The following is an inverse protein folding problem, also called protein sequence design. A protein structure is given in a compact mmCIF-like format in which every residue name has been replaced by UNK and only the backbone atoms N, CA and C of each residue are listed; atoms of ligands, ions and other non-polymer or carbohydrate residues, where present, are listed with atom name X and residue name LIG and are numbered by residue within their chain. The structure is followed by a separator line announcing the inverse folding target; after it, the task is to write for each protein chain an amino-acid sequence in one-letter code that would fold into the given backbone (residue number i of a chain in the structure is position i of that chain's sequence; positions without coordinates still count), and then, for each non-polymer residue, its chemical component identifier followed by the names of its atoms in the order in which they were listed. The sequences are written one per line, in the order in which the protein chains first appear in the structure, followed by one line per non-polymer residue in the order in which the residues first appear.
data_IF_106895354971
#
_entry.id   IF_106895354971
#
_cell.length_a   1.000
_cell.length_b   1.000
_cell.length_c   1.000
_cell.angle_alpha   90.00
_cell.angle_beta   90.00
_cell.angle_gamma   90.00
#
_symmetry.space_group_name_H-M   'P 1'
#
loop_
_entity.id
_entity.type
_entity.pdbx_description
1 polymer ?
#
# COMPACT_ATOMS: atom_id res chain seq x y z
N UNK A 1 -0.19 0.85 31.38
CA UNK A 1 0.74 0.33 31.43
C UNK A 1 -0.18 -0.81 30.27
N UNK A 2 -0.40 -1.73 30.36
CA UNK A 2 -1.69 -2.57 29.26
C UNK A 2 -1.72 -2.17 27.87
N UNK A 3 -2.39 -0.95 27.60
CA UNK A 3 -2.25 -0.36 26.38
C UNK A 3 -0.59 -0.16 26.00
N UNK A 4 0.18 -0.16 26.42
CA UNK A 4 1.48 0.03 25.58
C UNK A 4 1.97 -1.27 25.45
N UNK A 5 1.93 -2.45 26.17
CA UNK A 5 1.72 -3.74 26.10
C UNK A 5 0.98 -4.47 24.82
N UNK A 6 0.16 -4.14 24.77
CA UNK A 6 -0.73 -4.10 23.53
C UNK A 6 -0.78 -3.91 21.85
N UNK A 7 -0.02 -2.97 22.10
CA UNK A 7 -0.03 -1.80 21.32
C UNK A 7 1.71 -2.19 20.56
N UNK A 8 2.12 -2.89 21.83
CA UNK A 8 3.94 -3.72 21.27
C UNK A 8 3.72 -4.69 20.85
N UNK A 9 2.96 -5.82 21.41
CA UNK A 9 2.33 -7.25 20.84
C UNK A 9 1.93 -7.04 19.93
N UNK A 10 0.91 -6.18 19.20
CA UNK A 10 0.32 -6.25 18.08
C UNK A 10 1.24 -5.80 16.84
N UNK A 11 2.54 -4.27 17.25
CA UNK A 11 2.76 -4.28 16.03
C UNK A 11 4.04 -5.19 16.18
N UNK A 12 4.43 -5.93 17.03
CA UNK A 12 5.49 -7.23 16.88
C UNK A 12 4.82 -8.99 16.10
N UNK A 13 3.76 -8.58 16.58
CA UNK A 13 2.94 -9.92 15.80
C UNK A 13 2.95 -9.76 14.33
N UNK A 14 2.43 -8.46 13.79
CA UNK A 14 2.24 -8.15 12.77
C UNK A 14 3.44 -7.79 11.89
N UNK A 15 4.82 -7.38 12.71
CA UNK A 15 5.77 -7.51 12.03
C UNK A 15 6.44 -8.18 11.59
N UNK A 16 6.16 -9.29 12.59
CA UNK A 16 6.79 -10.77 12.35
C UNK A 16 6.02 -11.25 11.03
N UNK A 17 4.77 -11.57 11.18
CA UNK A 17 4.31 -11.88 9.99
C UNK A 17 4.78 -11.31 8.55
N UNK A 18 5.18 -10.19 8.41
CA UNK A 18 5.55 -9.49 7.20
C UNK A 18 7.21 -9.97 7.18
N UNK A 19 8.15 -10.30 8.21
CA UNK A 19 9.52 -10.48 7.66
C UNK A 19 9.92 -11.77 6.86
N UNK A 20 9.27 -12.69 6.67
CA UNK A 20 9.74 -13.61 5.54
C UNK A 20 8.82 -13.27 4.19
N UNK A 21 8.07 -12.36 4.15
CA UNK A 21 7.88 -11.90 2.85
C UNK A 21 8.66 -10.99 2.22
N UNK A 22 9.26 -10.05 2.95
CA UNK A 22 10.02 -8.60 3.16
C UNK A 22 11.23 -9.16 2.32
N UNK A 23 12.00 -10.32 3.44
CA UNK A 23 13.02 -11.00 3.29
C UNK A 23 13.10 -11.50 1.62
N UNK A 24 12.40 -12.36 1.51
CA UNK A 24 12.49 -13.18 0.12
C UNK A 24 11.90 -12.07 -1.20
N UNK A 25 11.27 -10.70 -0.77
CA UNK A 25 11.71 -10.04 -1.60
C UNK A 25 12.84 -9.17 -2.02
N UNK A 26 13.23 -9.17 -0.85
CA UNK A 26 15.11 -8.37 -0.72
C UNK A 26 16.05 -9.44 -1.53
N UNK A 27 15.95 -10.24 -1.10
CA UNK A 27 16.62 -11.59 -1.65
C UNK A 27 16.01 -11.55 -3.43
N UNK A 28 14.78 -11.40 -3.93
CA UNK A 28 14.83 -11.44 -5.02
C UNK A 28 15.46 -10.01 -5.72
N UNK A 29 15.36 -8.67 -5.44
CA UNK A 29 15.82 -7.80 -5.56
C UNK A 29 17.26 -7.78 -5.37
N UNK A 30 17.92 -8.38 -4.78
CA UNK A 30 19.30 -8.62 -4.69
C UNK A 30 19.58 -9.45 -5.91
N UNK A 31 19.31 -10.62 -5.92
CA UNK A 31 19.28 -11.46 -6.89
C UNK A 31 19.25 -10.88 -8.49
N UNK A 32 18.25 -9.87 -8.62
CA UNK A 32 18.21 -9.30 -9.88
C UNK A 32 19.11 -8.63 -9.90
N UNK A 33 19.71 -7.86 -8.98
CA UNK A 33 20.20 -6.92 -9.78
C UNK A 33 21.48 -7.11 -9.73
N UNK A 34 22.08 -8.62 -9.24
CA UNK A 34 23.14 -9.28 -9.28
C UNK A 34 23.39 -10.09 -11.02
N UNK A 35 22.42 -10.48 -10.77
CA UNK A 35 22.14 -11.72 -12.14
C UNK A 35 22.20 -11.39 -13.64
N UNK A 36 20.87 -9.95 -13.32
CA UNK A 36 19.99 -9.72 -14.67
C UNK A 36 19.88 -8.42 -15.40
N UNK A 37 21.08 -7.42 -14.15
CA UNK A 37 20.61 -6.24 -14.45
C UNK A 37 20.36 -5.54 -15.83
N UNK A 38 21.39 -5.70 -16.55
CA UNK A 38 20.99 -4.98 -18.39
C UNK A 38 20.09 -5.62 -18.71
N UNK A 39 19.61 -7.07 -18.61
CA UNK A 39 18.35 -7.61 -19.33
C UNK A 39 17.17 -7.63 -18.73
N UNK A 40 17.22 -6.86 -17.72
CA UNK A 40 15.90 -6.34 -16.18
C UNK A 40 15.87 -4.91 -17.14
N UNK A 41 16.65 -4.77 -17.36
CA UNK A 41 16.39 -2.78 -18.02
C UNK A 41 15.51 -3.13 -19.72
N UNK A 42 15.87 -4.04 -20.56
CA UNK A 42 15.47 -4.31 -21.74
C UNK A 42 14.05 -4.63 -21.63
N UNK A 43 13.90 -5.76 -20.55
CA UNK A 43 12.69 -6.26 -20.26
C UNK A 43 11.67 -5.18 -19.71
N UNK A 44 11.92 -4.31 -18.79
CA UNK A 44 10.92 -3.72 -18.19
C UNK A 44 11.33 -2.16 -18.93
N UNK A 45 11.70 -1.78 -19.58
CA UNK A 45 12.23 -0.58 -20.73
C UNK A 45 10.99 -1.07 -21.97
N UNK A 46 10.69 -2.26 -22.32
CA UNK A 46 9.72 -3.00 -23.25
C UNK A 46 7.93 -3.25 -22.54
N UNK A 47 8.21 -4.17 -21.35
CA UNK A 47 7.05 -4.95 -20.60
C UNK A 47 6.48 -3.60 -19.16
N UNK A 48 7.21 -2.95 -19.14
CA UNK A 48 6.96 -2.13 -18.04
C UNK A 48 5.70 -1.25 -17.80
N UNK A 49 4.70 -0.70 -19.39
CA UNK A 49 3.43 -0.37 -19.42
C UNK A 49 2.33 -1.45 -18.78
N UNK A 50 2.26 -2.69 -18.70
CA UNK A 50 1.36 -3.52 -18.69
C UNK A 50 1.53 -3.97 -16.50
N UNK A 51 2.26 -3.47 -16.30
CA UNK A 51 2.98 -4.01 -14.67
C UNK A 51 1.21 -3.76 -13.65
N UNK A 52 0.86 -2.66 -13.93
CA UNK A 52 -0.24 -2.53 -13.29
C UNK A 52 -1.66 -3.66 -13.20
N UNK A 53 -1.01 -4.61 -13.83
CA UNK A 53 -2.20 -6.06 -14.18
C UNK A 53 -1.77 -6.65 -13.12
N UNK A 54 -0.56 -7.63 -13.30
CA UNK A 54 0.21 -8.07 -12.22
C UNK A 54 -0.02 -7.32 -10.46
N UNK A 55 0.28 -6.32 -10.98
CA UNK A 55 0.34 -5.55 -9.38
C UNK A 55 -1.00 -5.71 -8.69
N UNK A 56 -2.19 -5.13 -9.50
CA UNK A 56 -3.98 -5.79 -9.19
C UNK A 56 -4.04 -6.98 -8.17
N UNK A 57 -3.40 -7.59 -9.23
CA UNK A 57 -3.82 -9.05 -8.30
C UNK A 57 -2.81 -9.70 -7.18
N UNK A 58 -1.77 -9.09 -7.70
CA UNK A 58 -0.60 -9.55 -6.05
C UNK A 58 -0.84 -8.29 -5.01
N UNK A 59 -1.28 -7.60 -5.15
CA UNK A 59 -2.06 -6.22 -4.19
C UNK A 59 -3.42 -6.93 -3.69
N UNK A 60 -3.99 -8.14 -4.30
CA UNK A 60 -5.17 -8.56 -3.32
C UNK A 60 -4.96 -9.74 -2.37
N UNK A 61 -3.44 -10.28 -2.48
CA UNK A 61 -3.17 -11.29 -1.41
C UNK A 61 -3.35 -10.56 -0.57
N UNK A 62 -4.05 -10.81 0.96
CA UNK A 62 -3.69 -9.96 2.16
C UNK A 62 -2.64 -9.87 2.91
N UNK A 63 -1.75 -9.25 2.34
CA UNK A 63 -0.65 -9.18 2.98
C UNK A 63 0.25 -8.31 2.75
N UNK A 64 0.28 -7.06 4.40
CA UNK A 64 1.22 -5.83 3.78
C UNK A 64 2.58 -5.70 3.24
N UNK A 65 3.49 -6.86 3.30
CA UNK A 65 4.67 -6.91 3.08
C UNK A 65 4.79 -6.39 1.29
N UNK A 66 3.78 -7.02 0.14
CA UNK A 66 3.45 -6.27 -0.84
C UNK A 66 3.26 -5.24 -1.31
N UNK A 67 2.86 -4.20 -0.52
CA UNK A 67 2.57 -2.79 -1.20
C UNK A 67 3.92 -2.39 -0.53
N UNK A 68 4.69 -3.09 0.61
CA UNK A 68 6.29 -2.28 1.30
C UNK A 68 6.77 -2.74 0.01
N UNK A 69 7.02 -4.01 -0.76
CA UNK A 69 8.09 -4.58 -1.72
C UNK A 69 7.19 -3.36 -2.90
N UNK A 70 6.47 -3.63 -3.43
CA UNK A 70 5.91 -2.13 -4.51
C UNK A 70 6.63 -0.92 -4.49
N UNK A 71 6.64 -0.72 -2.50
CA UNK A 71 7.46 0.91 -2.74
C UNK A 71 8.73 1.05 -2.65
N UNK A 72 9.62 -0.19 -2.43
CA UNK A 72 11.01 -0.37 -2.88
C UNK A 72 10.87 -0.60 -4.08
N UNK A 73 10.74 -0.99 -4.84
CA UNK A 73 10.74 -1.93 -6.68
C UNK A 73 10.44 -0.17 -7.33
N UNK A 74 9.82 0.61 -6.78
CA UNK A 74 9.03 2.06 -7.43
C UNK A 74 10.10 2.60 -6.65
N UNK A 75 10.72 2.98 -5.43
CA UNK A 75 11.98 3.65 -5.64
C UNK A 75 13.26 3.25 -6.22
N UNK A 76 13.47 1.96 -6.26
CA UNK A 76 14.75 1.43 -7.19
C UNK A 76 14.51 1.71 -8.55
N UNK A 77 13.14 2.46 -9.31
CA UNK A 77 12.61 2.30 -10.79
C UNK A 77 13.00 1.20 -11.57
N UNK A 78 12.40 0.20 -10.53
CA UNK A 78 12.20 -1.21 -11.15
C UNK A 78 10.66 -1.16 -11.75
N UNK A 79 9.78 -0.54 -11.19
CA UNK A 79 8.34 -0.79 -11.51
C UNK A 79 7.47 0.83 -11.59
N UNK A 80 7.06 1.01 -12.60
CA UNK A 80 5.90 2.20 -13.05
C UNK A 80 4.93 3.04 -11.62
N UNK A 81 4.95 3.71 -11.54
CA UNK A 81 3.98 4.81 -10.65
C UNK A 81 2.24 3.79 -11.04
N UNK A 82 1.68 3.48 -11.89
CA UNK A 82 0.62 2.95 -12.25
C UNK A 82 0.47 1.80 -11.67
N UNK A 83 1.87 0.58 -11.74
CA UNK A 83 2.36 -0.41 -11.16
C UNK A 83 1.83 -0.35 -9.67
N UNK A 84 2.59 0.63 -8.78
CA UNK A 84 2.22 0.90 -7.81
C UNK A 84 1.11 1.00 -6.92
N UNK A 85 0.51 2.14 -7.90
CA UNK A 85 -1.06 2.88 -7.60
C UNK A 85 -1.65 1.66 -7.51
N UNK A 86 -1.52 0.77 -8.98
CA UNK A 86 -2.26 -0.88 -9.08
C UNK A 86 -2.34 -1.66 -7.20
N UNK A 87 -0.89 -1.98 -7.23
CA UNK A 87 -0.48 -2.33 -6.09
C UNK A 87 -1.52 -2.22 -4.74
N UNK A 88 -0.96 -0.89 -4.66
CA UNK A 88 -1.69 0.04 -2.97
C UNK A 88 -3.14 -0.13 -3.22
N UNK A 89 -4.18 0.14 -4.58
CA UNK A 89 -5.43 0.39 -4.22
C UNK A 89 -6.26 -1.16 -4.30
N UNK A 90 -5.12 -2.24 -4.76
CA UNK A 90 -5.73 -3.63 -4.38
C UNK A 90 -5.64 -4.30 -2.92
N UNK A 91 -4.19 -3.58 -2.07
CA UNK A 91 -3.97 -3.68 -0.73
C UNK A 91 -4.96 -3.69 -0.38
N UNK A 92 -5.22 -5.00 0.76
CA UNK A 92 -6.83 -5.30 1.69
C UNK A 92 -6.36 -6.49 2.75
N UNK A 93 -5.39 -5.63 3.27
CA UNK A 93 -4.82 -6.50 4.43
C UNK A 93 -5.67 -7.32 5.29
N UNK A 94 -5.91 -6.67 6.72
CA UNK A 94 -6.67 -7.48 7.72
C UNK A 94 -8.46 -7.26 7.62
N UNK A 95 -8.56 -6.53 6.82
CA UNK A 95 -10.02 -6.33 6.55
C UNK A 95 -10.41 -7.81 5.81
N UNK A 96 -9.87 -8.31 4.96
CA UNK A 96 -10.16 -9.63 4.09
C UNK A 96 -10.47 -10.65 4.97
N UNK A 97 -9.77 -10.63 5.91
CA UNK A 97 -9.94 -12.27 6.69
C UNK A 97 -11.06 -11.81 7.82
N UNK A 98 -11.31 -10.30 8.32
CA UNK A 98 -12.93 -10.19 9.05
C UNK A 98 -13.71 -10.06 8.52
N UNK A 99 -13.87 -10.16 7.10
CA UNK A 99 -15.12 -9.90 6.27
C UNK A 99 -15.08 -11.22 6.07
N UNK A 100 -14.82 -12.16 6.01
CA UNK A 100 -14.38 -13.42 5.61
C UNK A 100 -15.28 -14.56 6.78
N UNK A 101 -14.60 -13.81 7.55
CA UNK A 101 -15.33 -14.81 9.16
C UNK A 101 -16.70 -14.48 8.97
N UNK A 102 -17.25 -13.80 8.53
CA UNK A 102 -19.11 -13.69 8.56
C UNK A 102 -19.80 -14.15 7.07
N UNK A 103 -19.97 -14.98 6.91
CA UNK A 103 -20.78 -15.68 5.74
C UNK A 103 -21.83 -14.88 5.41
N UNK A 104 -22.47 -14.25 6.12
CA UNK A 104 -23.55 -12.99 5.51
C UNK A 104 -22.79 -11.77 4.31
N UNK A 105 -21.63 -11.84 5.01
CA UNK A 105 -20.26 -10.57 4.53
C UNK A 105 -19.96 -11.47 2.48
N UNK A 106 -20.27 -12.48 2.27
CA UNK A 106 -18.91 -13.35 1.38
C UNK A 106 -19.45 -12.28 0.18
N UNK A 107 -20.67 -12.22 -0.10
CA UNK A 107 -20.75 -11.51 -1.46
C UNK A 107 -20.71 -10.31 -1.19
N UNK A 108 -20.42 -9.12 -0.87
CA UNK A 108 -19.83 -8.20 -0.19
C UNK A 108 -18.37 -8.24 -0.14
N UNK A 109 -17.81 -9.26 0.11
CA UNK A 109 -16.26 -9.52 0.65
C UNK A 109 -16.07 -9.41 -1.44
N UNK A 110 -16.23 -10.43 -2.00
CA UNK A 110 -15.75 -10.82 -3.63
C UNK A 110 -15.98 -9.28 -4.52
N UNK A 111 -17.37 -8.72 -4.19
CA UNK A 111 -17.83 -7.57 -5.04
C UNK A 111 -16.51 -6.20 -4.05
N UNK A 112 -16.27 -6.55 -2.95
CA UNK A 112 -15.03 -5.43 -2.70
C UNK A 112 -13.88 -5.72 -3.60
N UNK A 113 -13.61 -6.64 -3.47
CA UNK A 113 -12.30 -7.07 -4.10
C UNK A 113 -12.38 -7.50 -5.72
N UNK A 114 -13.55 -7.42 -6.27
CA UNK A 114 -13.58 -7.17 -7.94
C UNK A 114 -13.48 -5.65 -7.94
N UNK A 115 -14.27 -4.60 -7.39
CA UNK A 115 -14.38 -3.69 -7.50
C UNK A 115 -12.56 -2.91 -7.25
N UNK A 116 -12.04 -3.54 -6.09
CA UNK A 116 -10.72 -2.99 -6.16
C UNK A 116 -9.75 -3.99 -7.30
N UNK A 117 -9.93 -4.64 -7.33
CA UNK A 117 -9.19 -5.25 -8.40
C UNK A 117 -9.37 -4.25 -10.10
N UNK A 118 -10.45 -4.26 -9.95
CA UNK A 118 -11.32 -3.37 -11.67
C UNK A 118 -10.63 -1.65 -11.26
N UNK A 119 -10.82 -1.17 -10.38
CA UNK A 119 -10.23 -0.06 -9.76
C UNK A 119 -8.93 0.44 -9.99
N UNK A 120 -7.95 -0.76 -9.40
CA UNK A 120 -6.62 -0.97 -9.70
C UNK A 120 -6.20 -0.53 -10.93
N UNK A 121 -6.58 -2.21 -11.95
CA UNK A 121 -6.51 -1.86 -13.42
C UNK A 121 -6.86 -0.36 -13.52
N UNK A 122 -8.22 -0.55 -13.80
CA UNK A 122 -8.62 1.37 -14.31
C UNK A 122 -7.06 2.41 -13.56
N UNK A 123 -6.95 2.49 -13.00
CA UNK A 123 -5.98 3.71 -11.88
C UNK A 123 -4.34 3.66 -12.49
N UNK A 124 -3.84 2.15 -12.37
CA UNK A 124 -2.85 1.64 -13.14
C UNK A 124 -2.58 2.51 -14.59
N UNK A 125 -3.40 2.00 -15.17
CA UNK A 125 -3.62 2.34 -16.86
C UNK A 125 -3.27 3.52 -17.15
N UNK A 126 -4.72 4.49 -16.06
CA UNK A 126 -4.89 5.55 -16.67
C UNK A 126 -3.39 6.61 -16.21
N UNK A 127 -2.66 6.09 -15.23
CA UNK A 127 -1.82 6.67 -14.93
C UNK A 127 -0.36 6.59 -15.89
N UNK A 128 -0.15 5.51 -15.99
CA UNK A 128 0.56 4.65 -17.24
C UNK A 128 0.74 5.08 -18.48
N UNK A 129 -0.58 5.22 -18.64
CA UNK A 129 -0.67 5.52 -20.60
C UNK A 129 -1.24 6.73 -20.71
N UNK A 130 -2.33 7.37 -20.58
CA UNK A 130 -2.53 8.70 -20.85
C UNK A 130 -2.01 10.01 -20.08
N UNK A 131 -1.83 9.83 -18.53
CA UNK A 131 -1.56 10.95 -17.94
C UNK A 131 0.48 10.65 -18.06
N UNK A 132 1.04 9.99 -18.07
CA UNK A 132 2.42 9.93 -18.21
C UNK A 132 2.23 11.03 -19.43
N UNK A 133 1.84 11.18 -20.36
CA UNK A 133 2.47 12.61 -21.14
C UNK A 133 1.78 13.84 -20.78
N UNK A 134 1.02 13.40 -20.32
CA UNK A 134 0.68 15.20 -19.38
C UNK A 134 1.34 15.81 -18.28
N UNK A 135 1.42 14.73 -17.28
CA UNK A 135 2.10 14.58 -15.78
C UNK A 135 3.48 15.32 -16.16
N UNK A 136 4.80 16.41 -15.89
CA UNK A 136 5.67 16.68 -15.45
C UNK A 136 6.61 15.12 -14.80
N UNK A 137 7.50 15.53 -15.46
CA UNK A 137 8.86 14.32 -14.87
C UNK A 137 9.15 14.47 -13.80
N UNK A 138 9.02 15.46 -12.85
CA UNK A 138 8.81 15.71 -11.08
C UNK A 138 8.02 14.49 -10.53
N UNK A 139 6.91 14.67 -11.14
CA UNK A 139 5.49 13.76 -10.24
C UNK A 139 5.61 12.21 -10.57
N UNK A 140 5.66 12.37 -12.45
CA UNK A 140 5.92 10.52 -12.55
C UNK A 140 7.05 10.36 -12.28
N UNK A 141 8.28 10.41 -11.91
CA UNK A 141 9.41 10.02 -11.78
C UNK A 141 10.02 9.46 -13.01
N UNK A 142 11.00 9.42 -13.47
CA UNK A 142 11.31 9.01 -15.44
C UNK A 142 11.68 7.52 -14.94
N UNK A 143 11.01 6.74 -15.82
CA UNK A 143 12.11 5.15 -16.00
C UNK A 143 12.51 6.07 -16.93
N UNK A 144 13.82 6.02 -16.86
CA UNK A 144 14.54 6.84 -17.19
C UNK A 144 15.86 5.58 -16.90
N UNK A 145 15.88 4.43 -17.68
CA UNK A 145 16.87 3.50 -17.74
C UNK A 145 18.12 3.49 -17.38
N UNK A 146 18.82 4.29 -16.01
CA UNK A 146 19.79 4.88 -15.72
C UNK A 146 19.32 4.88 -14.09
N UNK A 147 20.00 3.26 -13.12
CA UNK A 147 19.63 3.23 -12.07
C UNK A 147 20.81 4.07 -11.24
N UNK A 148 21.43 4.92 -11.69
CA UNK A 148 22.71 5.34 -11.55
C UNK A 148 22.58 7.27 -10.49
N UNK A 149 20.90 7.21 -10.07
CA UNK A 149 20.32 8.26 -9.52
C UNK A 149 20.19 7.83 -8.47
N UNK A 150 19.68 6.65 -8.04
CA UNK A 150 19.56 5.96 -6.63
C UNK A 150 20.29 6.03 -5.88
N UNK A 151 21.29 6.73 -5.28
CA UNK A 151 21.95 6.72 -4.19
C UNK A 151 21.79 5.95 -2.85
N UNK A 152 22.32 4.62 -3.28
CA UNK A 152 22.12 3.14 -2.50
C UNK A 152 23.55 2.87 -2.47
N UNK A 153 24.13 5.03 -2.22
CA UNK A 153 25.68 4.31 -1.25
C UNK A 153 25.57 4.06 -0.20
N UNK A 154 25.12 2.77 -0.16
CA UNK A 154 26.64 2.08 0.57
C UNK A 154 26.84 0.91 0.31
N UNK A 155 28.35 1.50 0.15
CA UNK A 155 29.49 0.73 -0.49
C UNK A 155 29.60 -0.54 -0.18
N UNK A 156 29.33 -0.94 -2.12
CA UNK A 156 28.98 -2.64 -2.50
C UNK A 156 30.33 -3.46 -1.38
N UNK A 157 30.73 -3.43 -0.39
CA UNK A 157 31.38 -4.70 -0.26
C UNK A 157 30.90 -5.55 -0.99
N UNK A 158 31.88 -5.88 -2.31
CA UNK A 158 31.85 -6.79 -3.18
C UNK A 158 31.65 -8.33 -2.77
N UNK A 159 32.02 -8.42 -1.88
CA UNK A 159 32.07 -9.68 -0.74
C UNK A 159 31.25 -10.20 0.23
N UNK A 160 30.25 -9.67 0.19
CA UNK A 160 28.86 -9.89 0.90
C UNK A 160 27.93 -10.98 0.29
N UNK A 161 27.46 -12.30 0.76
CA UNK A 161 26.75 -12.69 0.33
C UNK A 161 25.18 -12.38 -0.26
N UNK A 162 24.44 -12.66 -0.89
CA UNK A 162 23.37 -12.18 -1.69
C UNK A 162 22.08 -12.43 -0.46
N UNK A 163 22.31 -13.20 0.64
CA UNK A 163 21.78 -13.74 1.73
C UNK A 163 21.50 -12.55 2.83
N UNK A 164 23.31 -12.06 2.75
CA UNK A 164 23.66 -11.12 4.46
C UNK A 164 22.83 -9.88 4.13
N UNK A 165 23.04 -9.44 2.79
CA UNK A 165 22.85 -8.23 1.68
C UNK A 165 21.06 -8.09 2.29
N UNK A 166 20.48 -9.08 1.55
CA UNK A 166 19.25 -9.04 1.78
C UNK A 166 18.37 -9.04 3.37
N UNK A 167 18.92 -10.05 4.13
CA UNK A 167 18.82 -9.58 5.18
C UNK A 167 18.89 -8.30 6.24
N UNK A 168 20.14 -7.82 6.19
CA UNK A 168 20.03 -6.33 6.29
C UNK A 168 19.19 -5.51 6.01
N UNK A 169 18.82 -5.08 4.67
CA UNK A 169 17.88 -4.43 3.80
C UNK A 169 16.22 -4.79 4.36
N UNK A 170 16.39 -5.90 4.91
CA UNK A 170 15.08 -6.48 5.56
C UNK A 170 14.77 -6.41 6.86
N UNK A 171 15.83 -6.38 8.16
CA UNK A 171 16.24 -5.39 9.09
C UNK A 171 15.78 -4.21 9.48
N UNK A 172 16.47 -3.80 8.81
CA UNK A 172 16.53 -2.09 8.51
C UNK A 172 14.91 -1.76 8.37
N UNK A 173 14.25 -2.37 7.36
CA UNK A 173 12.94 -1.97 6.87
C UNK A 173 11.97 -2.26 8.01
N UNK A 174 12.49 -3.68 8.33
CA UNK A 174 11.71 -4.17 9.71
C UNK A 174 11.68 -3.40 10.79
N UNK A 175 12.67 -3.07 11.82
CA UNK A 175 12.69 -2.12 12.95
C UNK A 175 11.83 -0.90 12.46
N UNK A 176 11.81 0.08 11.00
CA UNK A 176 11.55 1.13 10.57
C UNK A 176 9.97 0.98 10.64
N UNK A 177 9.46 0.12 10.16
CA UNK A 177 7.62 -0.60 10.11
C UNK A 177 7.57 -0.75 11.76
N UNK A 178 8.26 -1.67 12.33
CA UNK A 178 7.48 -1.68 14.02
C UNK A 178 7.55 -0.76 14.30
N UNK A 179 8.46 -0.01 14.48
CA UNK A 179 8.24 1.59 15.34
C UNK A 179 7.56 2.08 15.10
N UNK A 180 6.94 2.36 13.46
CA UNK A 180 6.55 3.22 13.15
C UNK A 180 4.72 2.82 13.10
N UNK A 181 4.43 0.86 13.28
CA UNK A 181 3.18 0.86 13.48
C UNK A 181 3.29 0.48 14.70
N UNK A 182 3.95 0.83 15.93
CA UNK A 182 3.33 1.23 17.56
C UNK A 182 3.11 2.42 17.91
N UNK A 183 3.85 3.21 17.01
CA UNK A 183 3.32 4.70 17.48
C UNK A 183 2.15 4.85 16.84
N UNK A 184 2.04 4.55 16.00
CA UNK A 184 -0.01 4.47 15.50
C UNK A 184 -0.64 3.83 15.70
N UNK A 185 0.22 3.04 16.71
CA UNK A 185 -1.36 1.75 17.21
C UNK A 185 -1.63 2.79 18.66
N UNK A 186 -0.10 3.22 19.37
CA UNK A 186 -0.04 3.36 20.52
C UNK A 186 -1.59 5.00 20.49
N UNK A 187 -1.37 5.58 19.42
CA UNK A 187 -1.97 6.75 19.07
C UNK A 187 -3.73 6.30 18.91
N UNK A 188 -3.82 5.22 18.22
CA UNK A 188 -4.81 4.76 18.12
C UNK A 188 -5.91 4.45 19.43
N UNK A 189 -4.97 3.39 19.89
CA UNK A 189 -5.54 3.40 21.59
C UNK A 189 -6.08 4.55 22.51
N UNK A 190 -4.54 5.32 22.49
CA UNK A 190 -4.94 6.76 22.95
C UNK A 190 -6.44 7.42 22.63
N UNK A 191 -6.76 7.59 21.39
CA UNK A 191 -7.50 8.42 21.40
C UNK A 191 -9.09 7.72 21.16
N UNK A 192 -9.03 6.23 21.58
CA UNK A 192 -10.06 5.41 20.86
C UNK A 192 -10.92 5.35 19.35
N UNK A 193 -12.04 4.45 19.46
CA UNK A 193 -12.34 4.12 17.92
C UNK A 193 -13.81 5.12 17.80
N UNK A 194 -14.38 5.51 19.24
CA UNK A 194 -15.35 6.16 19.14
C UNK A 194 -15.84 7.40 18.60
N UNK A 195 -14.65 8.25 18.89
CA UNK A 195 -14.50 9.97 17.97
C UNK A 195 -14.82 9.75 16.50
N UNK A 196 -13.87 8.72 16.41
CA UNK A 196 -13.79 8.49 14.55
C UNK A 196 -15.31 7.97 14.07
N UNK A 197 -15.56 6.84 14.71
CA UNK A 197 -17.01 6.14 14.83
C UNK A 197 -17.90 7.54 14.12
N UNK A 198 -18.02 8.12 15.47
CA UNK A 198 -19.12 9.60 15.75
C UNK A 198 -18.94 10.42 14.48
N UNK A 199 -17.61 10.81 14.30
CA UNK A 199 -17.41 11.87 12.78
C UNK A 199 -17.60 10.92 11.16
N UNK A 200 -17.41 9.78 11.99
CA UNK A 200 -18.22 9.38 10.48
C UNK A 200 -19.17 9.02 10.22
N UNK A 201 -20.27 8.66 11.02
CA UNK A 201 -21.76 8.58 11.55
C UNK A 201 -21.97 9.85 10.67
N UNK A 202 -21.97 10.87 10.91
CA UNK A 202 -22.34 12.12 10.83
C UNK A 202 -22.83 12.80 9.32
N UNK A 203 -21.89 12.53 8.15
CA UNK A 203 -21.12 12.68 7.12
C UNK A 203 -21.97 12.58 5.91
N UNK A 204 -22.78 11.57 5.75
CA UNK A 204 -23.55 11.31 4.81
C UNK A 204 -23.11 10.99 3.24
N UNK A 205 -22.93 11.86 2.62
CA UNK A 205 -22.71 11.34 1.10
C UNK A 205 -21.34 11.62 1.41
N UNK A 206 -20.83 12.58 2.36
CA UNK A 206 -19.43 12.52 2.41
C UNK A 206 -18.39 12.13 3.12
N UNK A 207 -19.15 11.10 3.50
CA UNK A 207 -18.42 9.98 4.27
C UNK A 207 -17.42 8.86 3.83
N UNK A 208 -17.51 8.70 2.21
CA UNK A 208 -16.56 8.55 1.53
C UNK A 208 -15.43 9.02 1.62
N UNK A 209 -15.06 10.34 1.36
CA UNK A 209 -13.81 11.10 1.41
C UNK A 209 -13.00 11.40 2.67
N UNK A 210 -13.94 11.45 3.94
CA UNK A 210 -12.98 11.05 4.92
C UNK A 210 -12.62 9.65 5.48
N UNK A 211 -13.41 8.65 5.20
CA UNK A 211 -13.05 6.99 5.20
C UNK A 211 -12.17 7.19 4.06
N UNK A 212 -11.89 7.30 3.09
CA UNK A 212 -10.35 7.65 2.57
C UNK A 212 -9.11 8.70 3.01
N UNK A 213 -9.92 9.10 3.84
CA UNK A 213 -8.62 10.42 4.92
C UNK A 213 -8.00 9.29 5.61
N UNK A 214 -8.85 8.73 6.32
CA UNK A 214 -8.67 7.41 7.76
C UNK A 214 -7.79 6.82 7.04
N UNK A 215 -8.16 6.10 6.04
CA UNK A 215 -7.41 4.81 5.62
C UNK A 215 -5.94 5.47 5.21
N UNK A 216 -5.34 6.30 4.50
CA UNK A 216 -4.33 6.79 4.18
C UNK A 216 -3.06 6.60 5.32
N UNK A 217 -3.38 6.50 6.99
CA UNK A 217 -2.94 6.43 8.11
C UNK A 217 -2.70 4.77 7.81
N UNK A 218 -1.45 4.55 7.48
CA UNK A 218 -0.45 3.91 7.06
C UNK A 218 -0.23 2.41 8.02
N UNK A 219 -1.30 2.03 8.97
CA UNK A 219 -1.38 1.18 10.19
C UNK A 219 -2.72 0.18 8.98
N UNK A 220 -2.50 -1.41 10.31
CA UNK A 220 -3.67 -2.27 9.49
C UNK A 220 -5.00 -2.08 10.60
N UNK A 221 -4.81 -1.71 11.57
CA UNK A 221 -5.65 -1.22 12.47
C UNK A 221 -7.11 -0.42 11.99
N UNK A 222 -6.82 0.53 10.93
CA UNK A 222 -7.20 1.47 10.36
C UNK A 222 -8.36 0.05 9.12
N UNK A 223 -7.91 -0.69 8.92
CA UNK A 223 -8.67 -1.56 7.92
C UNK A 223 -9.52 -2.46 8.65
N UNK A 224 -8.81 -3.14 9.89
CA UNK A 224 -9.84 -3.37 10.88
C UNK A 224 -11.36 -2.36 11.12
N UNK A 225 -10.30 -1.40 11.78
CA UNK A 225 -11.41 -0.46 12.24
C UNK A 225 -12.76 -0.37 11.17
N UNK A 226 -12.61 0.09 10.38
CA UNK A 226 -13.40 0.43 8.44
C UNK A 226 -13.84 -0.48 8.73
N UNK A 227 -13.59 -2.21 8.67
CA UNK A 227 -13.86 -3.48 8.42
C UNK A 227 -15.56 -3.73 9.69
N UNK A 228 -14.95 -3.05 10.97
CA UNK A 228 -15.94 -3.37 11.82
C UNK A 228 -16.99 -2.40 11.89
N UNK A 229 -16.72 -1.02 11.48
CA UNK A 229 -17.58 -0.18 11.46
C UNK A 229 -18.57 -0.36 10.13
N UNK A 230 -18.52 -1.52 9.27
CA UNK A 230 -18.93 -1.31 7.82
C UNK A 230 -19.89 -2.63 8.49
N UNK A 231 -19.47 -3.55 9.40
CA UNK A 231 -20.12 -4.54 9.65
C UNK A 231 -21.21 -4.52 11.22
N UNK A 232 -21.05 -2.93 11.86
CA UNK A 232 -22.14 -2.61 13.00
C UNK A 232 -22.96 -1.85 11.83
N UNK A 233 -22.70 -1.29 10.81
CA UNK A 233 -23.60 -0.29 9.92
C UNK A 233 -23.22 1.00 10.14
N UNK A 234 -22.56 1.40 11.00
CA UNK A 234 -22.35 3.23 10.53
C UNK A 234 -21.62 3.62 9.31
N UNK A 235 -20.98 2.69 8.98
CA UNK A 235 -20.42 3.35 7.55
C UNK A 235 -20.63 2.31 6.45
N UNK A 236 -20.89 3.45 5.12
CA UNK A 236 -21.45 2.38 3.99
C UNK A 236 -20.61 1.68 3.22
N UNK A 237 -21.40 0.95 2.16
CA UNK A 237 -19.72 -0.07 1.36
C UNK A 237 -19.30 0.78 0.47
N UNK A 238 -19.69 2.14 -0.03
CA UNK A 238 -18.61 3.03 -0.63
C UNK A 238 -17.76 3.45 -0.24
N UNK A 239 -18.12 4.08 1.43
CA UNK A 239 -16.60 4.25 2.91
C UNK A 239 -16.01 3.32 2.80
N UNK A 240 -16.41 2.07 3.22
CA UNK A 240 -15.57 1.21 3.34
C UNK A 240 -14.98 0.93 2.24
N UNK A 241 -15.18 1.20 1.05
CA UNK A 241 -14.08 0.74 -0.26
C UNK A 241 -13.32 1.95 -0.55
N UNK A 242 -13.90 2.95 -0.19
CA UNK A 242 -12.87 4.64 -0.27
C UNK A 242 -11.86 4.63 0.67
N UNK A 243 -12.11 3.96 1.97
CA UNK A 243 -10.72 4.16 2.69
C UNK A 243 -9.89 2.89 2.97
N UNK A 244 -10.55 1.45 1.80
CA UNK A 244 -9.37 0.44 2.05
C UNK A 244 -9.06 0.70 0.96
N UNK A 245 -9.14 1.24 -0.25
CA UNK A 245 -8.82 1.70 -1.18
C UNK A 245 -7.75 2.75 -1.03
N UNK A 246 -8.08 3.61 -0.46
CA UNK A 246 -6.77 4.63 0.18
C UNK A 246 -5.82 3.85 1.14
N UNK A 247 -5.94 2.98 1.92
CA UNK A 247 -5.19 2.32 2.91
C UNK A 247 -4.02 1.46 2.00
N UNK A 248 -2.92 1.73 1.55
CA UNK A 248 -2.08 1.46 1.10
C UNK A 248 -1.44 0.52 2.10
N UNK A 249 -1.64 0.23 3.59
CA UNK A 249 -0.87 -0.19 4.66
C UNK A 249 0.38 0.67 4.81
N UNK A 250 1.38 -0.55 5.43
CA UNK A 250 2.54 0.00 5.74
C UNK A 250 3.50 0.62 4.06
N UNK A 251 2.88 -0.14 2.96
CA UNK A 251 3.59 0.31 1.85
C UNK A 251 3.27 1.87 1.78
N UNK A 252 3.11 2.71 1.99
CA UNK A 252 3.16 4.11 2.14
C UNK A 252 3.70 4.52 3.02
N UNK A 253 4.16 4.06 4.10
CA UNK A 253 5.08 4.42 5.06
C UNK A 253 6.42 4.41 4.69
N UNK A 254 6.54 3.12 3.94
CA UNK A 254 7.48 2.53 3.27
C UNK A 254 8.24 3.49 2.14
N UNK A 255 6.96 3.90 1.40
CA UNK A 255 7.38 4.48 -0.02
C UNK A 255 8.27 5.94 0.72
N UNK A 256 7.25 6.50 1.55
CA UNK A 256 8.27 7.84 2.41
C UNK A 256 9.43 7.87 2.78
N UNK A 257 9.55 6.67 3.34
CA UNK A 257 11.13 6.42 3.85
C UNK A 257 12.20 6.30 2.80
N UNK A 258 11.78 5.17 1.47
CA UNK A 258 12.64 4.84 0.96
C UNK A 258 12.99 5.84 -0.73
N UNK A 259 11.25 6.43 -1.06
CA UNK A 259 11.72 7.57 -2.17
C UNK A 259 12.71 8.75 -1.83
N UNK A 260 13.18 9.10 -2.80
CA UNK A 260 13.88 10.64 -1.82
C UNK A 260 12.79 12.04 -2.51
N UNK A 261 12.15 11.73 -3.71
CA UNK A 261 11.24 12.96 -3.92
C UNK A 261 10.06 13.10 -3.50
N UNK A 262 9.95 13.83 -2.72
CA UNK A 262 8.89 13.98 -1.72
C UNK A 262 7.68 14.36 -2.74
N UNK A 263 7.72 14.95 -3.86
CA UNK A 263 6.86 15.40 -4.10
C UNK A 263 6.21 14.31 -5.27
N UNK A 264 6.71 13.23 -5.29
CA UNK A 264 6.42 12.01 -5.84
C UNK A 264 5.89 11.46 -4.65
N UNK A 265 5.97 11.10 -3.39
CA UNK A 265 5.32 10.99 -2.43
C UNK A 265 3.80 11.45 -2.15
N UNK A 266 3.88 12.76 -1.82
CA UNK A 266 2.93 13.46 -2.10
C UNK A 266 1.78 12.86 -3.13
N UNK A 267 1.87 13.48 -4.26
CA UNK A 267 1.22 13.06 -5.66
C UNK A 267 0.85 11.71 -5.28
N UNK A 268 1.66 11.12 -4.89
CA UNK A 268 0.93 9.14 -4.80
C UNK A 268 0.13 9.34 -3.62
N UNK A 269 0.11 9.64 -2.74
CA UNK A 269 -0.42 9.88 -1.57
C UNK A 269 -2.05 10.45 -1.76
N UNK A 270 -1.94 11.70 -2.25
CA UNK A 270 -3.16 12.60 -3.24
C UNK A 270 -3.68 11.95 -4.31
N UNK A 271 -3.53 10.86 -4.90
CA UNK A 271 -3.98 10.34 -5.94
C UNK A 271 -4.67 9.23 -5.39
N UNK A 272 -4.21 8.53 -4.50
CA UNK A 272 -4.54 7.37 -3.51
C UNK A 272 -5.93 7.80 -2.74
N UNK A 273 -5.97 9.04 -1.79
CA UNK A 273 -7.05 9.72 -1.42
C UNK A 273 -7.88 9.94 -2.30
N UNK A 274 -7.81 10.72 -3.51
CA UNK A 274 -8.89 11.13 -4.63
C UNK A 274 -9.67 10.00 -5.49
N UNK A 275 -8.83 9.43 -5.84
CA UNK A 275 -9.64 7.72 -6.35
C UNK A 275 -10.09 7.35 -5.26
N UNK A 276 -9.92 6.86 -4.22
CA UNK A 276 -10.28 6.21 -3.16
C UNK A 276 -12.18 6.76 -2.15
N UNK A 277 -11.65 8.09 -2.57
CA UNK A 277 -12.80 9.15 -2.48
C UNK A 277 -13.47 8.95 -3.35
N UNK A 278 -13.28 9.64 -4.48
CA UNK A 278 -14.32 9.47 -5.76
C UNK A 278 -15.19 8.19 -6.03
N UNK A 279 -14.06 7.12 -5.79
CA UNK A 279 -14.88 5.72 -6.42
C UNK A 279 -15.72 5.07 -5.25
N UNK A 280 -15.20 5.54 -3.92
CA UNK A 280 -16.09 5.63 -2.96
C UNK A 280 -17.56 6.32 -3.46
N UNK A 281 -17.54 7.38 -3.57
CA UNK A 281 -18.50 8.37 -4.22
C UNK A 281 -19.91 7.46 -4.68
N UNK A 282 -18.65 7.40 -5.74
CA UNK A 282 -19.44 6.64 -7.30
C UNK A 282 -20.05 5.12 -6.87
N UNK A 283 -19.94 3.97 -5.88
CA UNK A 283 -20.11 3.24 -5.18
C UNK A 283 -21.49 3.47 -4.59
N UNK A 284 -21.06 4.49 -3.94
CA UNK A 284 -22.10 4.72 -2.93
C UNK A 284 -23.75 5.40 -3.90
N UNK A 285 -23.52 5.95 -4.76
CA UNK A 285 -24.90 6.04 -5.38
C UNK A 285 -25.52 4.87 -6.07
N UNK A 286 -24.68 3.86 -6.38
CA UNK A 286 -25.01 2.96 -7.02
C UNK A 286 -26.03 2.24 -5.23
N UNK A 287 -27.13 1.29 -6.02
CA UNK A 287 -28.15 0.92 -5.09
C UNK A 287 -27.60 -0.74 -5.23
N UNK A 288 -26.12 -1.02 -4.25
CA UNK A 288 -25.70 -2.35 -4.17
C UNK A 288 -25.95 -2.66 -2.68
#
# INVERSE_FOLDING_TARGET
MELFFDALLDALIDGVKMLPFLYLAYLLIEWLERHHGESIEEALAGGGRWGFIPGALLGCVPQCGFSAVASNLYASRVITPGTVLAVFIATSDEAIPLLAAEPSLWVTLVLLLACKVAFAIVGGWLLDIPLRHILPHSLYGGYEGHADEVDCHEEHEETSSIFLAALRHTLEIFVFILLFSFIIGLVFEAFGEEPIAAALSGMGVFQPMLTALVGLVPNCAVSVLLAQLYVQGAITFGSLFAGLTAGAGVGLAVLWRVNPSWKQNLFMTGLLWAVGAAAGMLLQILPL
#
